data_IF_441215915803
#
_entry.id   IF_441215915803
#
_cell.length_a   1.000
_cell.length_b   1.000
_cell.length_c   1.000
_cell.angle_alpha   90.00
_cell.angle_beta   90.00
_cell.angle_gamma   90.00
#
_symmetry.space_group_name_H-M   'P 1'
#
loop_
_entity.id
_entity.type
_entity.pdbx_description
1 polymer ?
#
# COMPACT_ATOMS: atom_id res chain seq x y z
N UNK A 1 50.67 -14.78 -21.48
CA UNK A 1 51.29 -13.73 -20.29
C UNK A 1 50.29 -12.76 -20.91
N UNK A 2 49.84 -12.15 -22.16
CA UNK A 2 48.90 -10.72 -22.16
C UNK A 2 47.83 -10.31 -21.72
N UNK A 3 46.83 -11.50 -21.17
CA UNK A 3 45.69 -11.34 -21.21
C UNK A 3 45.27 -11.26 -19.50
N UNK A 4 46.56 -11.54 -18.40
CA UNK A 4 46.60 -11.33 -17.09
C UNK A 4 46.41 -10.02 -16.56
N UNK A 5 46.58 -9.08 -17.15
CA UNK A 5 46.49 -7.80 -17.09
C UNK A 5 45.01 -6.70 -16.52
N UNK A 6 44.28 -7.50 -17.38
CA UNK A 6 42.59 -6.88 -17.42
C UNK A 6 42.09 -6.93 -16.18
N UNK A 7 42.16 -8.10 -14.82
CA UNK A 7 41.58 -7.97 -13.81
C UNK A 7 42.21 -7.34 -12.49
N UNK A 8 43.24 -6.41 -12.66
CA UNK A 8 43.54 -5.58 -11.90
C UNK A 8 43.31 -3.99 -12.00
N UNK A 9 42.32 -4.30 -12.77
CA UNK A 9 41.96 -2.60 -13.34
C UNK A 9 40.22 -2.13 -12.86
N UNK A 10 39.96 -3.54 -12.50
CA UNK A 10 38.69 -3.49 -11.22
C UNK A 10 38.53 -3.14 -10.29
N UNK A 11 38.49 -1.41 -10.26
CA UNK A 11 38.59 -0.62 -8.96
C UNK A 11 37.53 -1.48 -7.60
N UNK A 12 37.92 -1.84 -6.82
CA UNK A 12 36.63 -2.69 -5.81
C UNK A 12 36.44 -1.34 -4.66
N UNK A 13 35.84 0.06 -5.38
CA UNK A 13 35.66 1.39 -4.43
C UNK A 13 33.67 1.14 -5.54
N UNK A 14 32.82 0.40 -5.55
CA UNK A 14 31.78 1.03 -6.24
C UNK A 14 30.56 0.72 -5.04
N UNK A 15 30.80 0.40 -3.52
CA UNK A 15 29.23 0.75 -2.41
C UNK A 15 29.65 1.56 -2.00
N UNK A 16 29.26 2.84 -2.59
CA UNK A 16 28.73 4.40 -2.15
C UNK A 16 27.00 3.31 -1.70
N UNK A 17 26.81 3.72 -0.77
CA UNK A 17 25.26 3.79 -0.20
C UNK A 17 24.49 4.82 -1.00
N UNK A 18 23.75 4.21 -2.30
CA UNK A 18 22.69 4.88 -2.78
C UNK A 18 21.70 5.58 -2.39
N UNK A 19 21.12 6.12 -2.21
CA UNK A 19 20.08 7.03 -1.09
C UNK A 19 18.95 6.44 -2.11
N UNK A 20 17.46 6.59 -2.14
CA UNK A 20 16.40 5.94 -3.07
C UNK A 20 15.96 7.51 -3.82
N UNK A 21 15.14 7.01 -4.66
CA UNK A 21 15.05 8.11 -5.79
C UNK A 21 14.80 9.48 -5.01
N UNK A 22 14.07 9.69 -3.78
CA UNK A 22 13.58 10.48 -2.65
C UNK A 22 13.82 11.04 -1.80
N UNK A 23 15.15 10.72 -1.35
CA UNK A 23 15.98 10.64 -0.40
C UNK A 23 17.08 11.78 -0.68
N UNK A 24 17.48 12.24 0.94
CA UNK A 24 18.25 12.75 0.66
C UNK A 24 19.75 12.42 1.25
N UNK A 25 20.99 12.48 0.69
CA UNK A 25 22.34 11.87 1.84
C UNK A 25 22.14 13.12 3.11
N UNK A 26 22.38 12.07 4.00
CA UNK A 26 22.64 13.15 6.12
C UNK A 26 23.34 13.80 5.48
N UNK A 27 23.77 15.06 5.79
CA UNK A 27 24.80 15.20 6.26
C UNK A 27 25.82 15.02 7.59
N UNK A 28 24.88 14.17 8.58
CA UNK A 28 25.60 13.87 9.70
C UNK A 28 25.21 12.55 10.06
N UNK A 29 26.21 11.77 10.12
CA UNK A 29 25.64 10.62 10.04
C UNK A 29 26.11 9.48 8.94
N UNK A 30 25.80 9.91 7.48
CA UNK A 30 26.29 9.07 6.76
C UNK A 30 24.77 8.30 5.41
N UNK A 31 24.01 8.74 6.41
CA UNK A 31 22.33 7.90 6.29
C UNK A 31 21.81 8.84 5.05
N UNK A 32 20.48 8.05 4.69
CA UNK A 32 19.75 8.66 3.97
C UNK A 32 18.05 9.05 4.84
N UNK A 33 18.07 10.45 3.98
CA UNK A 33 16.90 10.59 4.60
C UNK A 33 15.75 11.60 4.04
N UNK A 34 14.73 12.12 4.75
CA UNK A 34 13.58 12.94 3.75
C UNK A 34 13.86 14.01 3.77
N UNK A 35 13.46 15.03 2.64
CA UNK A 35 13.53 16.25 2.53
C UNK A 35 13.17 17.00 3.37
N UNK A 36 13.33 17.75 3.34
CA UNK A 36 12.67 18.96 4.34
C UNK A 36 11.46 19.44 3.97
N UNK A 37 10.48 18.42 4.86
CA UNK A 37 9.03 19.10 4.71
C UNK A 37 8.20 17.88 4.05
N UNK A 38 9.17 16.37 4.57
CA UNK A 38 8.87 15.32 4.37
C UNK A 38 8.94 14.40 5.67
N UNK A 39 8.14 13.44 5.67
CA UNK A 39 8.52 12.19 6.45
C UNK A 39 8.68 10.93 5.75
N UNK A 40 9.14 9.66 6.77
CA UNK A 40 9.39 8.37 5.70
C UNK A 40 7.52 8.10 6.44
N UNK A 41 6.85 7.52 5.77
CA UNK A 41 5.69 6.99 5.79
C UNK A 41 5.69 5.96 4.89
N UNK A 42 4.86 4.54 4.79
CA UNK A 42 4.56 3.85 4.02
C UNK A 42 5.42 3.81 2.78
N UNK A 43 6.80 3.44 3.62
CA UNK A 43 7.66 3.18 2.55
C UNK A 43 8.08 4.53 1.88
N UNK A 44 7.93 5.40 1.70
CA UNK A 44 8.52 6.53 1.06
C UNK A 44 8.25 7.82 2.07
N UNK A 45 8.75 9.15 1.28
CA UNK A 45 9.16 10.65 2.03
C UNK A 45 7.81 11.06 1.59
N UNK A 46 6.57 11.01 2.71
CA UNK A 46 5.49 11.96 2.84
C UNK A 46 5.40 13.36 3.60
N UNK A 47 4.72 14.06 2.32
CA UNK A 47 4.66 15.32 2.42
C UNK A 47 4.32 15.83 4.06
N UNK A 48 4.26 17.06 5.09
CA UNK A 48 3.54 17.23 6.23
C UNK A 48 2.22 17.75 5.41
N UNK A 49 1.20 17.76 6.55
CA UNK A 49 0.02 18.13 6.61
C UNK A 49 -1.00 17.12 5.41
N UNK A 50 -0.58 16.35 4.91
CA UNK A 50 -1.21 15.33 4.32
C UNK A 50 -2.14 14.60 5.22
N UNK A 51 -3.51 13.69 5.01
CA UNK A 51 -4.19 13.14 5.87
C UNK A 51 -3.76 11.61 6.26
N UNK A 52 -3.80 10.90 7.29
CA UNK A 52 -3.43 9.69 7.48
C UNK A 52 -3.52 8.88 6.32
N UNK A 53 -2.72 8.31 5.95
CA UNK A 53 -2.63 6.75 5.20
C UNK A 53 -2.80 8.11 3.82
N UNK A 54 -2.20 8.98 3.31
CA UNK A 54 -2.28 9.37 1.89
C UNK A 54 -0.70 9.47 1.51
N UNK A 55 -0.44 10.07 0.16
CA UNK A 55 0.40 10.49 -0.05
C UNK A 55 0.29 11.61 -1.24
N UNK A 56 1.10 11.96 -1.62
CA UNK A 56 0.98 13.49 -2.52
C UNK A 56 0.60 12.49 -4.20
N UNK A 57 0.29 13.27 -4.66
CA UNK A 57 -0.03 12.57 -6.33
C UNK A 57 0.54 13.18 -7.31
N UNK A 58 1.86 14.26 -7.08
CA UNK A 58 2.01 14.86 -8.13
C UNK A 58 1.61 15.66 -8.82
N UNK A 59 0.53 15.89 -8.80
CA UNK A 59 -0.35 16.96 -9.42
C UNK A 59 -0.80 18.22 -8.18
N UNK A 60 -0.28 17.71 -7.06
CA UNK A 60 -0.91 19.33 -6.40
C UNK A 60 -1.67 18.81 -5.70
N UNK A 61 -2.13 16.77 -5.63
CA UNK A 61 -3.32 16.81 -4.68
C UNK A 61 -2.68 15.95 -4.04
N UNK A 62 -3.65 14.96 -3.19
CA UNK A 62 -3.07 13.49 -2.58
C UNK A 62 -4.21 12.72 -2.88
N UNK A 63 -3.53 11.00 -2.55
CA UNK A 63 -4.41 10.08 -2.92
C UNK A 63 -4.04 9.29 -1.52
N UNK A 64 -4.99 8.24 -1.29
CA UNK A 64 -4.80 7.14 -0.65
C UNK A 64 -3.69 5.88 -0.87
N UNK A 65 -3.32 5.49 -0.34
CA UNK A 65 -2.31 4.57 -0.31
C UNK A 65 -3.40 3.39 -0.79
N UNK A 66 -2.37 2.13 -0.57
CA UNK A 66 -3.08 1.08 -1.39
C UNK A 66 -4.06 0.48 -0.48
N UNK A 67 -5.09 -0.32 -0.56
CA UNK A 67 -6.16 -0.92 0.31
C UNK A 67 -6.59 0.68 1.21
N UNK A 68 -6.60 1.74 0.80
CA UNK A 68 -7.12 2.62 1.45
C UNK A 68 -8.42 3.73 0.48
N UNK A 69 -9.43 4.69 1.04
CA UNK A 69 -10.38 4.78 -0.43
C UNK A 69 -10.46 6.56 -0.09
N UNK A 70 -10.44 7.52 -0.64
CA UNK A 70 -11.08 8.92 -0.42
C UNK A 70 -12.65 9.15 0.38
N UNK A 71 -12.55 9.44 1.41
CA UNK A 71 -13.95 10.01 2.10
C UNK A 71 -13.71 10.96 2.61
N UNK A 72 -14.27 11.92 1.59
CA UNK A 72 -14.32 13.45 1.97
C UNK A 72 -12.36 14.32 2.15
N UNK A 73 -11.88 14.37 3.40
CA UNK A 73 -10.50 14.98 3.59
C UNK A 73 -9.53 13.89 3.99
N UNK A 74 -10.50 12.80 4.19
CA UNK A 74 -9.44 11.44 5.12
C UNK A 74 -9.47 10.00 4.21
N UNK A 75 -8.10 9.08 4.02
CA UNK A 75 -8.66 7.91 3.38
C UNK A 75 -9.15 6.67 4.76
N UNK A 76 -9.85 6.45 4.18
CA UNK A 76 -10.83 5.12 5.07
C UNK A 76 -10.03 3.99 4.37
N UNK A 77 -9.85 3.27 5.19
CA UNK A 77 -9.61 1.48 4.75
C UNK A 77 -10.44 0.96 4.25
N UNK A 78 -10.01 0.36 2.83
CA UNK A 78 -11.26 -0.22 2.11
C UNK A 78 -10.86 -1.95 2.04
N UNK A 79 -12.38 -2.24 2.79
CA UNK A 79 -12.04 -3.59 2.84
C UNK A 79 -12.66 -4.25 1.87
N UNK A 80 -11.91 -4.52 1.06
CA UNK A 80 -12.32 -5.33 0.32
C UNK A 80 -13.12 -6.59 0.15
N UNK A 81 -14.31 -6.52 0.06
CA UNK A 81 -15.54 -7.96 0.37
C UNK A 81 -14.93 -8.54 -0.47
N UNK A 82 -14.28 -9.97 0.41
CA UNK A 82 -13.34 -11.37 0.22
C UNK A 82 -13.87 -12.00 -1.33
N UNK A 83 -15.25 -11.28 -1.80
CA UNK A 83 -15.83 -11.59 -2.99
C UNK A 83 -15.05 -11.38 -4.32
N UNK A 84 -13.83 -10.26 -4.16
CA UNK A 84 -13.36 -10.56 -5.83
C UNK A 84 -11.67 -10.78 -5.27
N UNK A 85 -11.37 -11.42 -4.31
CA UNK A 85 -10.08 -12.44 -4.65
C UNK A 85 -10.89 -13.32 -4.98
N UNK A 86 -10.17 -14.38 -5.46
CA UNK A 86 -10.19 -15.77 -6.35
C UNK A 86 -10.95 -16.50 -5.72
N UNK A 87 -11.00 -16.62 -4.61
CA UNK A 87 -11.49 -17.68 -3.27
C UNK A 87 -11.87 -17.09 -2.29
N UNK A 88 -13.43 -16.94 -2.72
CA UNK A 88 -14.21 -16.87 -1.05
C UNK A 88 -14.41 -17.97 -0.51
N UNK A 89 -13.40 -18.42 0.32
CA UNK A 89 -14.33 -19.63 1.65
C UNK A 89 -14.68 -18.26 2.18
N UNK A 90 -16.58 -18.39 1.90
CA UNK A 90 -17.09 -17.82 2.82
C UNK A 90 -16.71 -18.77 4.32
N UNK A 91 -16.25 -18.63 5.09
CA UNK A 91 -16.34 -19.22 6.59
C UNK A 91 -17.16 -18.80 7.42
N UNK A 92 -18.69 -19.58 6.97
CA UNK A 92 -19.92 -19.51 7.55
C UNK A 92 -19.42 -20.38 8.95
N UNK A 93 -19.63 -18.78 10.11
CA UNK A 93 -19.76 -19.59 11.33
C UNK A 93 -20.76 -20.60 11.54
N UNK A 94 -20.50 -21.44 12.23
CA UNK A 94 -21.69 -22.86 12.47
C UNK A 94 -23.31 -22.42 12.73
N UNK A 95 -23.60 -21.89 12.07
CA UNK A 95 -25.06 -22.38 12.44
C UNK A 95 -25.77 -23.14 13.11
N UNK A 96 -25.68 -22.99 14.35
CA UNK A 96 -26.20 -23.50 15.41
C UNK A 96 -27.31 -24.35 15.46
N UNK A 97 -27.90 -25.32 15.12
CA UNK A 97 -28.77 -25.58 14.41
C UNK A 97 -30.04 -25.94 15.21
N UNK A 98 -30.43 -25.25 15.81
CA UNK A 98 -31.33 -24.72 17.33
C UNK A 98 -32.77 -23.71 16.06
N UNK A 99 -32.56 -23.51 15.37
CA UNK A 99 -33.60 -22.70 14.01
C UNK A 99 -33.33 -23.03 12.77
N UNK A 100 -33.80 -23.78 12.47
CA UNK A 100 -34.27 -23.86 10.86
C UNK A 100 -34.28 -21.99 9.98
N UNK A 101 -33.82 -21.69 9.50
CA UNK A 101 -33.67 -20.63 8.43
C UNK A 101 -33.28 -19.62 8.37
N UNK A 102 -32.26 -19.19 9.56
CA UNK A 102 -31.50 -17.43 9.49
C UNK A 102 -30.16 -17.38 9.89
N UNK A 103 -29.30 -18.27 8.73
CA UNK A 103 -27.58 -17.55 8.92
C UNK A 103 -27.78 -16.59 8.00
N UNK A 104 -28.03 -15.09 8.74
CA UNK A 104 -27.74 -14.17 8.20
C UNK A 104 -26.45 -13.64 7.66
N UNK A 105 -26.40 -13.07 6.62
CA UNK A 105 -25.20 -12.42 6.22
C UNK A 105 -25.00 -11.24 6.71
N UNK A 106 -23.47 -10.73 6.72
CA UNK A 106 -23.89 -9.27 7.40
C UNK A 106 -23.85 -8.42 6.22
N UNK A 107 -24.52 -7.18 6.88
CA UNK A 107 -25.02 -6.39 6.38
C UNK A 107 -24.75 -5.83 4.98
N UNK A 108 -22.92 -5.31 5.57
CA UNK A 108 -22.04 -5.23 4.14
C UNK A 108 -21.99 -5.84 3.25
N UNK A 109 -21.98 -7.64 3.05
CA UNK A 109 -22.26 -8.32 1.85
C UNK A 109 -23.53 -8.61 1.54
N UNK A 110 -24.66 -7.88 2.42
CA UNK A 110 -26.15 -8.18 1.36
C UNK A 110 -26.40 -6.68 0.35
N UNK A 111 -25.42 -5.62 0.97
CA UNK A 111 -25.41 -4.11 0.05
C UNK A 111 -24.57 -4.87 -1.28
N UNK A 112 -23.50 -5.53 -1.10
CA UNK A 112 -22.62 -5.36 -2.13
C UNK A 112 -23.54 -6.76 -3.27
N UNK A 113 -24.33 -7.55 -2.93
CA UNK A 113 -24.85 -8.59 -3.88
C UNK A 113 -26.51 -7.71 -4.64
N UNK A 114 -27.04 -6.81 -3.45
CA UNK A 114 -27.94 -6.57 -3.94
C UNK A 114 -27.66 -5.12 -5.23
N UNK A 115 -26.67 -4.38 -5.29
CA UNK A 115 -25.93 -3.93 -5.71
C UNK A 115 -25.58 -4.63 -7.28
N UNK A 116 -24.95 -5.42 -7.04
CA UNK A 116 -24.47 -6.38 -8.26
C UNK A 116 -25.32 -7.02 -9.28
N UNK A 117 -26.73 -7.60 -8.24
CA UNK A 117 -27.61 -7.92 -8.94
C UNK A 117 -28.44 -6.98 -10.34
N UNK A 118 -28.05 -5.56 -9.42
CA UNK A 118 -28.61 -4.40 -10.58
C UNK A 118 -27.82 -3.90 -11.67
N UNK A 119 -27.09 -4.21 -11.47
CA UNK A 119 -25.85 -4.21 -12.61
C UNK A 119 -25.58 -5.29 -13.73
N UNK A 120 -26.47 -6.38 -13.49
CA UNK A 120 -26.47 -7.78 -14.30
C UNK A 120 -27.69 -7.97 -15.15
N UNK A 121 -28.68 -7.04 -14.89
CA UNK A 121 -30.02 -6.66 -15.75
C UNK A 121 -30.19 -5.65 -17.11
#
# INVERSE_FOLDING_TARGET
MKWLILLLFFPLNLYASQCGKDMDKSLVGGGCVCPIGKDWRYGQCVSYGLPEFAIDNGEGGWQCIEGYVQKGKRCEKYIVPVADSKLVKVAVHDCDGTTTGKCKLPKQIQSYLLKKQKTQL
#
